data_IF_319454848690
#
_entry.id   IF_319454848690
#
_cell.length_a   1.000
_cell.length_b   1.000
_cell.length_c   1.000
_cell.angle_alpha   90.00
_cell.angle_beta   90.00
_cell.angle_gamma   90.00
#
_symmetry.space_group_name_H-M   'P 1'
#
loop_
_entity.id
_entity.type
_entity.pdbx_description
1 polymer ?
#
# COMPACT_ATOMS: atom_id res chain seq x y z
N UNK A 1 -14.18 2.43 26.01
CA UNK A 1 -15.05 2.43 24.63
C UNK A 1 -14.20 0.99 24.52
N UNK A 2 -15.50 0.09 24.45
CA UNK A 2 -14.41 -1.50 23.41
C UNK A 2 -14.36 -1.66 22.17
N UNK A 3 -13.40 -2.01 21.94
CA UNK A 3 -12.66 -2.45 20.74
C UNK A 3 -13.21 -3.82 20.05
N UNK A 4 -13.26 -3.93 18.77
CA UNK A 4 -13.50 -5.21 18.56
C UNK A 4 -12.63 -6.45 18.94
N UNK A 5 -11.54 -6.03 18.65
CA UNK A 5 -10.60 -6.47 19.46
C UNK A 5 -10.57 -6.73 20.87
N UNK A 6 -11.14 -6.72 21.25
CA UNK A 6 -11.71 -6.93 23.21
C UNK A 6 -12.94 -8.13 23.09
N UNK A 7 -13.27 -8.25 21.66
CA UNK A 7 -14.21 -9.62 21.93
C UNK A 7 -14.13 -10.74 20.57
N UNK A 8 -14.41 -11.74 21.20
CA UNK A 8 -13.91 -13.39 20.58
C UNK A 8 -14.98 -13.31 19.60
N UNK A 9 -16.24 -13.49 19.39
CA UNK A 9 -17.30 -13.37 18.68
C UNK A 9 -18.45 -12.40 18.41
N UNK A 10 -18.01 -11.36 17.27
CA UNK A 10 -19.13 -10.49 16.65
C UNK A 10 -19.47 -10.46 15.79
N UNK A 11 -21.09 -10.35 15.54
CA UNK A 11 -21.69 -10.76 14.25
C UNK A 11 -22.18 -9.14 14.72
N UNK A 12 -22.71 -8.55 13.50
CA UNK A 12 -23.26 -7.50 12.45
C UNK A 12 -24.39 -8.46 11.71
N UNK A 13 -25.90 -7.10 12.59
CA UNK A 13 -27.17 -8.07 12.22
C UNK A 13 -27.81 -7.64 11.20
N UNK A 14 -28.71 -7.07 10.92
CA UNK A 14 -29.84 -6.31 10.24
C UNK A 14 -29.91 -5.18 10.77
N UNK A 15 -31.34 -4.83 10.01
CA UNK A 15 -31.89 -3.07 10.91
C UNK A 15 -32.68 -3.89 11.86
N UNK A 16 -33.41 -2.87 12.33
CA UNK A 16 -34.44 -3.42 13.52
C UNK A 16 -35.36 -4.32 13.04
N UNK A 17 -35.89 -4.20 11.84
CA UNK A 17 -36.63 -5.32 11.17
C UNK A 17 -36.12 -6.49 10.80
N UNK A 18 -34.87 -6.81 11.09
CA UNK A 18 -33.99 -8.02 10.56
C UNK A 18 -32.86 -8.11 11.38
N UNK A 19 -33.10 -8.56 12.59
CA UNK A 19 -32.18 -9.46 13.25
C UNK A 19 -31.47 -10.63 13.08
N UNK A 20 -31.32 -11.21 11.60
CA UNK A 20 -30.72 -12.27 11.38
C UNK A 20 -28.69 -11.35 11.17
N UNK A 21 -28.26 -12.31 11.37
CA UNK A 21 -26.21 -12.06 11.43
C UNK A 21 -26.45 -12.18 9.74
N UNK A 22 -25.52 -10.90 9.44
CA UNK A 22 -25.16 -11.52 7.92
C UNK A 22 -24.36 -12.22 7.58
N UNK A 23 -23.74 -12.87 7.07
CA UNK A 23 -23.13 -14.19 6.33
C UNK A 23 -21.84 -14.12 5.11
N UNK A 24 -20.76 -14.52 5.24
CA UNK A 24 -20.17 -14.53 4.03
C UNK A 24 -20.31 -13.61 2.85
N UNK A 25 -19.83 -12.74 3.59
CA UNK A 25 -20.12 -11.00 2.65
C UNK A 25 -18.99 -10.11 3.38
N UNK A 26 -18.54 -8.86 2.40
CA UNK A 26 -18.23 -7.78 2.84
C UNK A 26 -19.33 -7.04 3.41
N UNK A 27 -18.84 -6.00 4.48
CA UNK A 27 -19.67 -5.10 5.04
C UNK A 27 -18.88 -4.36 5.93
N UNK A 28 -19.80 -2.78 5.51
CA UNK A 28 -19.09 -1.51 5.28
C UNK A 28 -20.28 -0.82 6.81
N UNK A 29 -19.55 -0.15 7.52
CA UNK A 29 -20.04 -0.01 8.69
C UNK A 29 -19.25 1.22 9.84
N UNK A 30 -19.55 1.48 10.96
CA UNK A 30 -18.91 2.70 11.57
C UNK A 30 -18.24 1.66 12.55
N UNK A 31 -17.53 2.00 13.57
CA UNK A 31 -16.85 1.12 14.52
C UNK A 31 -18.15 0.91 15.25
N UNK A 32 -17.89 -0.31 16.64
CA UNK A 32 -18.69 -0.48 17.58
C UNK A 32 -18.59 0.78 18.50
N UNK A 33 -17.48 1.44 18.66
CA UNK A 33 -17.32 2.36 20.13
C UNK A 33 -18.48 3.97 19.24
N UNK A 34 -18.34 4.27 18.01
CA UNK A 34 -18.96 5.01 17.58
C UNK A 34 -20.37 5.07 17.21
N UNK A 35 -21.06 3.95 17.32
CA UNK A 35 -22.15 3.66 17.63
C UNK A 35 -23.26 4.68 18.07
N UNK A 36 -22.38 5.08 19.21
CA UNK A 36 -22.99 5.70 20.54
C UNK A 36 -23.06 7.15 20.09
N UNK A 37 -22.11 7.78 19.31
CA UNK A 37 -21.92 9.37 18.78
C UNK A 37 -23.05 9.30 17.63
N UNK A 38 -23.46 10.26 17.92
CA UNK A 38 -24.30 11.56 16.97
C UNK A 38 -24.11 12.22 16.00
N UNK A 39 -22.22 11.93 15.69
CA UNK A 39 -21.74 12.75 14.84
C UNK A 39 -21.85 12.13 13.02
N UNK A 40 -22.51 12.62 12.76
CA UNK A 40 -22.75 12.18 11.12
C UNK A 40 -21.34 12.08 10.49
N UNK A 41 -20.36 12.65 11.13
CA UNK A 41 -18.70 12.34 10.42
C UNK A 41 -17.82 11.29 11.31
N UNK A 42 -18.70 9.93 11.34
CA UNK A 42 -18.00 8.61 11.59
C UNK A 42 -17.26 7.84 10.36
N UNK A 43 -16.20 7.77 10.15
CA UNK A 43 -15.52 7.05 8.87
C UNK A 43 -16.17 5.63 9.41
N UNK A 44 -16.57 5.32 8.01
CA UNK A 44 -17.07 3.68 7.96
C UNK A 44 -15.52 2.53 7.30
N UNK A 45 -15.82 1.11 7.69
CA UNK A 45 -14.60 0.65 7.64
C UNK A 45 -15.01 -0.62 7.00
N UNK A 46 -14.33 -1.36 6.22
CA UNK A 46 -15.08 -2.72 5.49
C UNK A 46 -14.39 -3.89 6.57
N UNK A 47 -15.58 -4.64 6.80
CA UNK A 47 -14.84 -6.04 7.49
C UNK A 47 -15.48 -7.33 7.14
N UNK A 48 -14.84 -8.16 6.97
CA UNK A 48 -14.90 -9.78 6.48
C UNK A 48 -16.08 -10.27 6.99
N UNK A 49 -16.86 -10.87 7.31
CA UNK A 49 -18.39 -11.34 7.54
C UNK A 49 -18.37 -12.82 6.68
N UNK A 50 -17.87 -13.93 8.02
CA UNK A 50 -17.45 -15.58 7.54
C UNK A 50 -19.14 -16.13 7.04
N UNK A 51 -18.40 -17.40 6.66
CA UNK A 51 -20.21 -18.30 6.23
C UNK A 51 -20.76 -18.28 7.78
N UNK A 52 -20.31 -18.32 8.79
CA UNK A 52 -20.93 -18.83 10.31
C UNK A 52 -21.58 -17.31 10.65
N UNK A 53 -21.55 -16.05 10.07
CA UNK A 53 -21.91 -15.03 10.41
C UNK A 53 -20.61 -14.20 11.73
N UNK A 54 -19.67 -14.70 11.54
CA UNK A 54 -18.90 -14.21 12.11
C UNK A 54 -17.77 -13.11 11.87
N UNK A 55 -17.73 -12.08 12.31
CA UNK A 55 -16.86 -10.71 11.98
C UNK A 55 -15.13 -11.54 12.17
N UNK A 56 -14.43 -10.99 10.93
CA UNK A 56 -12.87 -11.56 11.21
C UNK A 56 -12.42 -10.42 11.92
N UNK A 57 -11.81 -10.88 12.66
CA UNK A 57 -11.25 -10.36 13.76
C UNK A 57 -9.70 -11.17 14.39
N UNK A 58 -8.37 -10.44 13.68
CA UNK A 58 -7.09 -11.37 14.13
C UNK A 58 -6.68 -11.64 15.64
N UNK A 59 -6.33 -12.95 15.47
CA UNK A 59 -6.61 -13.48 16.62
C UNK A 59 -5.24 -12.32 17.30
N UNK A 60 -5.38 -11.90 18.42
CA UNK A 60 -4.14 -11.64 19.64
C UNK A 60 -3.04 -12.41 19.72
N UNK A 61 -1.95 -12.60 18.80
CA UNK A 61 -1.00 -13.71 18.71
C UNK A 61 -0.27 -13.15 20.17
N UNK A 62 -0.35 -13.61 20.93
CA UNK A 62 0.64 -13.61 21.96
C UNK A 62 2.21 -12.87 21.89
N UNK A 63 2.51 -12.12 21.61
CA UNK A 63 3.83 -11.47 21.70
C UNK A 63 4.16 -11.24 20.57
N UNK A 64 4.30 -9.99 19.75
CA UNK A 64 5.68 -9.88 18.96
C UNK A 64 5.50 -10.31 17.28
N UNK A 65 4.70 -11.22 17.07
CA UNK A 65 4.41 -11.94 15.91
C UNK A 65 3.66 -11.23 14.78
N UNK A 66 3.54 -10.06 15.00
CA UNK A 66 2.39 -9.71 13.79
C UNK A 66 3.66 -8.63 13.03
N UNK A 67 3.03 -8.50 11.72
CA UNK A 67 3.82 -7.39 10.97
C UNK A 67 3.40 -6.02 11.95
N UNK A 68 4.14 -5.40 10.92
CA UNK A 68 3.62 -4.18 11.68
C UNK A 68 3.82 -3.12 10.23
N UNK A 69 3.73 -2.38 10.31
CA UNK A 69 3.48 -0.74 9.30
C UNK A 69 2.61 0.33 9.37
N UNK A 70 3.16 1.18 7.77
CA UNK A 70 2.67 2.50 8.20
C UNK A 70 1.45 2.29 6.62
N UNK A 71 0.48 3.67 6.63
CA UNK A 71 -0.65 4.05 6.12
C UNK A 71 0.23 4.69 5.12
N UNK A 72 0.13 4.85 3.98
CA UNK A 72 0.79 6.30 2.63
C UNK A 72 -0.46 6.89 1.73
N UNK A 73 -0.41 7.31 1.04
CA UNK A 73 -0.70 8.13 0.10
C UNK A 73 0.08 8.64 -1.03
N UNK A 74 -0.81 8.76 -2.28
CA UNK A 74 -0.02 8.94 -3.70
C UNK A 74 -0.23 11.22 -3.46
N UNK A 75 0.52 11.39 -3.39
CA UNK A 75 0.87 12.75 -3.52
C UNK A 75 1.83 13.18 -4.67
N UNK A 76 1.59 14.23 -5.72
CA UNK A 76 2.71 15.02 -6.66
C UNK A 76 3.84 13.81 -6.72
N UNK A 77 3.61 12.92 -7.34
CA UNK A 77 4.28 12.28 -7.71
C UNK A 77 5.33 11.40 -6.44
N UNK A 78 4.71 11.22 -4.95
CA UNK A 78 5.55 10.91 -3.99
C UNK A 78 4.54 10.37 -3.17
N UNK A 79 5.13 9.28 -2.52
CA UNK A 79 4.50 8.20 -1.39
C UNK A 79 4.79 8.83 -0.23
N UNK A 80 3.92 9.71 0.53
CA UNK A 80 3.76 10.32 1.66
C UNK A 80 2.80 9.20 2.77
N UNK A 81 3.71 9.61 4.05
CA UNK A 81 3.26 8.90 4.77
C UNK A 81 1.85 9.52 5.77
N UNK A 82 0.72 8.49 5.77
CA UNK A 82 -0.53 8.72 6.37
C UNK A 82 -0.63 8.87 8.02
N UNK A 83 -1.07 9.91 8.62
CA UNK A 83 -1.80 10.05 10.11
C UNK A 83 -2.46 8.98 10.20
N UNK A 84 -3.03 7.81 10.94
CA UNK A 84 -3.62 7.22 11.54
C UNK A 84 -4.42 7.38 12.76
N UNK A 85 -5.69 7.73 12.85
CA UNK A 85 -5.81 8.23 14.15
C UNK A 85 -4.76 9.91 15.08
N UNK A 86 -4.35 10.64 13.93
CA UNK A 86 -3.53 11.68 13.77
C UNK A 86 -2.51 11.47 14.49
N UNK A 87 -1.97 10.38 14.04
CA UNK A 87 -0.59 9.79 14.58
C UNK A 87 0.05 9.42 13.39
N UNK A 88 1.33 8.97 13.34
CA UNK A 88 2.55 8.68 12.32
C UNK A 88 2.76 7.39 13.08
N UNK A 89 2.26 6.64 13.87
CA UNK A 89 2.38 5.59 14.23
C UNK A 89 2.15 4.13 13.96
N UNK A 90 3.28 3.45 13.79
CA UNK A 90 3.01 1.63 13.19
C UNK A 90 1.64 1.34 14.09
N UNK A 91 0.84 0.47 13.10
CA UNK A 91 0.04 -0.37 13.33
C UNK A 91 0.06 -1.60 12.96
N UNK A 92 -0.44 -3.14 13.69
CA UNK A 92 -0.77 -4.02 13.58
C UNK A 92 -0.69 -4.79 11.77
N UNK A 93 -0.47 -5.80 11.33
CA UNK A 93 -0.89 -6.07 10.15
C UNK A 93 -1.05 -7.72 10.29
N UNK A 94 -2.30 -7.94 9.85
CA UNK A 94 -2.52 -9.70 9.62
C UNK A 94 -2.72 -9.67 8.60
N UNK A 95 -2.34 -10.55 7.17
CA UNK A 95 -2.77 -10.97 6.26
C UNK A 95 -3.83 -12.24 5.81
N UNK A 96 -4.89 -11.69 5.16
CA UNK A 96 -5.94 -13.18 5.12
C UNK A 96 -6.50 -12.97 3.75
N UNK A 97 -6.78 -14.52 3.23
CA UNK A 97 -7.53 -14.67 1.90
C UNK A 97 -8.81 -15.02 2.22
N UNK A 98 -9.36 -13.96 1.44
CA UNK A 98 -10.70 -14.18 0.92
C UNK A 98 -11.15 -14.26 -0.67
N UNK A 99 -11.78 -15.59 -1.01
CA UNK A 99 -12.38 -15.49 -2.18
C UNK A 99 -10.63 -15.50 -2.83
N UNK A 100 -9.53 -16.20 -3.01
CA UNK A 100 -8.59 -16.20 -3.68
C UNK A 100 -7.79 -15.25 -3.55
N UNK A 101 -8.33 -14.07 -2.78
CA UNK A 101 -7.40 -12.65 -2.81
C UNK A 101 -7.12 -12.39 -1.80
N UNK A 102 -5.47 -11.99 -1.56
CA UNK A 102 -5.12 -11.57 -0.17
C UNK A 102 -5.35 -10.05 0.14
N UNK A 103 -6.08 -10.07 1.24
CA UNK A 103 -6.03 -8.84 1.87
C UNK A 103 -5.48 -8.18 3.10
N UNK A 104 -4.87 -7.01 3.51
CA UNK A 104 -4.76 -7.22 5.01
C UNK A 104 -5.75 -6.31 5.96
N UNK A 105 -5.26 -6.73 7.38
CA UNK A 105 -6.58 -6.17 8.38
C UNK A 105 -5.65 -5.73 9.62
N UNK A 106 -6.08 -4.17 9.94
CA UNK A 106 -5.55 -4.61 11.19
C UNK A 106 -5.99 -5.45 12.71
N UNK A 107 -6.11 -4.69 13.77
CA UNK A 107 -6.27 -5.89 14.81
C UNK A 107 -7.62 -5.69 15.24
N UNK A 108 -8.37 -4.65 14.47
CA UNK A 108 -9.79 -4.42 14.95
C UNK A 108 -10.66 -5.17 13.65
N UNK A 109 -9.70 -6.01 12.93
CA UNK A 109 -10.80 -6.21 11.58
C UNK A 109 -11.16 -5.42 10.48
N UNK A 110 -10.53 -4.48 11.10
CA UNK A 110 -11.10 -3.15 9.66
C UNK A 110 -10.07 -3.78 8.14
N UNK A 111 -10.61 -4.03 7.60
CA UNK A 111 -9.64 -4.06 5.87
C UNK A 111 -8.92 -2.96 5.66
N UNK A 112 -7.89 -3.21 5.27
CA UNK A 112 -6.57 -1.85 4.86
C UNK A 112 -6.66 -1.81 3.66
N UNK A 113 -6.70 -0.60 3.17
CA UNK A 113 -6.26 -0.32 1.72
C UNK A 113 -5.54 0.99 1.24
N UNK A 114 -5.61 1.07 -0.31
CA UNK A 114 -4.69 2.29 -0.62
C UNK A 114 -3.15 1.66 -0.74
N UNK A 115 -1.98 2.52 -0.10
CA UNK A 115 -0.65 2.37 0.27
C UNK A 115 -0.58 1.94 2.06
N UNK A 116 -0.10 0.77 1.54
CA UNK A 116 0.82 0.20 3.08
C UNK A 116 2.37 -0.32 2.84
N UNK A 117 2.85 -0.02 3.60
CA UNK A 117 4.26 0.17 4.24
C UNK A 117 4.44 -0.69 5.00
N UNK A 118 4.81 -2.23 4.80
CA UNK A 118 5.09 -3.28 5.93
C UNK A 118 6.86 -2.72 6.57
N UNK A 119 6.91 -2.89 7.51
CA UNK A 119 8.65 -2.17 8.25
C UNK A 119 8.81 -3.28 9.38
N UNK A 120 8.00 -4.06 10.04
CA UNK A 120 8.49 -5.31 10.31
C UNK A 120 7.40 -6.48 9.71
N UNK A 121 8.46 -7.26 9.36
CA UNK A 121 7.92 -8.22 8.69
C UNK A 121 7.62 -9.53 9.42
N UNK A 122 6.25 -10.29 9.01
CA UNK A 122 5.70 -11.70 9.47
C UNK A 122 5.98 -12.57 8.24
N UNK A 123 6.98 -13.36 8.42
CA UNK A 123 7.67 -14.50 7.37
C UNK A 123 6.64 -15.86 7.42
N UNK A 124 6.29 -15.90 8.65
CA UNK A 124 5.13 -17.09 8.91
C UNK A 124 4.02 -16.86 8.19
N UNK A 125 3.78 -15.61 7.97
CA UNK A 125 2.30 -14.96 7.01
C UNK A 125 2.81 -14.73 5.75
N UNK A 126 4.06 -15.03 5.02
CA UNK A 126 4.05 -14.78 3.86
C UNK A 126 4.20 -12.97 3.53
N UNK A 127 4.23 -12.25 5.15
CA UNK A 127 4.74 -10.80 4.75
C UNK A 127 6.00 -10.33 5.02
N UNK A 128 6.56 -9.79 3.72
CA UNK A 128 7.60 -8.93 4.17
C UNK A 128 8.07 -7.79 3.28
N UNK A 129 8.86 -7.25 4.39
CA UNK A 129 9.14 -5.57 4.02
C UNK A 129 9.07 -4.83 2.80
N UNK A 130 8.01 -3.94 3.08
CA UNK A 130 8.28 -3.28 1.58
C UNK A 130 6.95 -2.49 1.29
N UNK A 131 6.45 -1.79 0.23
CA UNK A 131 5.40 -0.81 -0.07
C UNK A 131 4.55 -2.00 -0.90
N UNK A 132 3.18 -1.87 -0.25
CA UNK A 132 2.14 -2.80 -0.62
C UNK A 132 1.10 -1.72 -1.22
N UNK A 133 -0.06 -2.22 -2.32
CA UNK A 133 -1.32 -1.62 -2.78
C UNK A 133 -2.26 -2.21 -2.97
N UNK A 134 -3.09 -2.05 -2.28
CA UNK A 134 -4.72 -2.51 -2.01
C UNK A 134 -5.59 -2.07 -2.83
N UNK A 135 -5.55 -1.24 -3.76
CA UNK A 135 -6.58 -0.22 -4.67
C UNK A 135 -6.89 0.63 -3.39
N UNK A 136 -8.13 1.56 -4.37
CA UNK A 136 -8.74 2.46 -3.71
C UNK A 136 -9.62 1.88 -2.08
N UNK A 137 -10.25 3.01 -1.72
CA UNK A 137 -10.92 2.62 -0.35
C UNK A 137 -12.06 1.13 -0.27
N UNK A 138 -12.47 1.27 -1.45
CA UNK A 138 -13.68 0.27 -1.00
C UNK A 138 -13.26 -1.28 -2.06
N UNK A 139 -11.64 -1.09 -2.50
CA UNK A 139 -11.23 -2.07 -2.80
C UNK A 139 -10.58 -3.41 -2.01
N UNK A 140 -9.51 -2.96 -1.14
CA UNK A 140 -8.66 -3.93 0.00
C UNK A 140 -7.94 -4.98 -0.92
N UNK A 141 -7.99 -5.25 -2.29
CA UNK A 141 -7.61 -6.61 -3.04
C UNK A 141 -5.97 -6.29 -3.15
N UNK A 142 -5.25 -6.90 -2.29
CA UNK A 142 -3.80 -6.63 -2.94
C UNK A 142 -3.24 -7.04 -4.54
N UNK A 143 -2.75 -5.74 -4.68
CA UNK A 143 -2.47 -5.77 -6.23
C UNK A 143 -1.25 -6.51 -6.36
N UNK A 144 -0.91 -6.52 -8.00
CA UNK A 144 0.29 -7.15 -8.61
C UNK A 144 0.47 -7.02 -9.51
N UNK A 145 1.46 -6.72 -10.25
CA UNK A 145 1.97 -6.66 -11.59
C UNK A 145 2.27 -4.97 -11.97
N UNK A 146 1.79 -4.65 -13.11
CA UNK A 146 1.61 -2.99 -13.85
C UNK A 146 0.28 -2.22 -13.09
N UNK A 147 0.10 -1.53 -12.34
CA UNK A 147 -1.11 -0.38 -11.83
C UNK A 147 -1.22 0.79 -12.30
N UNK A 148 -1.95 1.34 -12.83
CA UNK A 148 -1.97 2.99 -12.69
C UNK A 148 -2.66 3.38 -11.58
N UNK A 149 -2.13 4.32 -10.78
CA UNK A 149 -2.90 4.83 -9.52
C UNK A 149 -3.02 6.43 -9.83
N UNK A 150 -4.11 6.90 -9.93
CA UNK A 150 -4.33 8.35 -9.59
C UNK A 150 -4.57 9.16 -8.74
N UNK A 151 -3.30 10.59 -8.33
CA UNK A 151 -3.74 10.82 -6.68
C UNK A 151 -5.04 11.75 -6.49
N UNK A 152 -5.10 12.33 -5.49
CA UNK A 152 -6.27 13.54 -5.31
C UNK A 152 -6.24 14.64 -6.39
N UNK A 153 -5.43 14.84 -6.93
CA UNK A 153 -5.54 16.10 -8.39
C UNK A 153 -5.65 15.22 -9.27
N UNK A 154 -5.75 14.55 -8.99
CA UNK A 154 -6.44 13.74 -10.45
C UNK A 154 -5.57 13.09 -11.43
N UNK A 155 -3.91 13.51 -11.26
CA UNK A 155 -3.14 12.82 -11.98
C UNK A 155 -2.59 11.57 -12.23
N UNK A 156 -2.01 10.68 -13.26
CA UNK A 156 -2.14 9.11 -13.22
C UNK A 156 -0.77 8.82 -13.03
N UNK A 157 -0.59 8.02 -12.54
CA UNK A 157 1.49 7.44 -11.90
C UNK A 157 1.22 6.28 -12.32
N UNK A 158 2.12 5.38 -12.67
CA UNK A 158 2.46 3.84 -12.81
C UNK A 158 3.07 3.41 -11.71
N UNK A 159 2.33 2.16 -11.29
CA UNK A 159 3.51 1.49 -10.55
C UNK A 159 3.72 -0.15 -10.97
N UNK A 160 4.78 -0.62 -9.94
CA UNK A 160 4.71 -2.31 -10.72
C UNK A 160 5.10 -2.71 -9.36
N UNK A 161 4.22 -3.97 -9.05
CA UNK A 161 4.06 -4.62 -7.54
C UNK A 161 4.64 -5.98 -8.24
N UNK A 162 5.31 -6.96 -7.58
CA UNK A 162 6.29 -8.36 -7.85
C UNK A 162 4.80 -8.96 -8.11
N UNK A 163 4.42 -9.75 -8.99
CA UNK A 163 3.62 -10.98 -9.42
C UNK A 163 3.71 -12.20 -8.64
N UNK A 164 5.07 -12.43 -8.13
CA UNK A 164 5.55 -13.83 -7.73
C UNK A 164 6.51 -13.99 -6.85
N UNK A 165 7.14 -14.71 -6.00
CA UNK A 165 7.92 -14.58 -5.16
C UNK A 165 9.05 -15.22 -5.54
N UNK A 166 10.39 -14.70 -5.75
CA UNK A 166 11.57 -14.95 -6.26
C UNK A 166 12.53 -14.43 -5.53
N UNK A 167 13.87 -14.49 -6.60
CA UNK A 167 15.40 -14.22 -5.63
C UNK A 167 15.55 -12.47 -6.28
N UNK A 168 14.29 -11.92 -7.14
CA UNK A 168 14.52 -10.72 -7.51
C UNK A 168 13.18 -9.60 -7.21
N UNK A 169 12.03 -10.57 -6.87
CA UNK A 169 10.74 -9.89 -6.38
C UNK A 169 9.85 -10.64 -5.35
N UNK A 170 9.28 -10.22 -4.32
CA UNK A 170 7.85 -9.99 -3.60
C UNK A 170 6.63 -10.48 -4.35
N UNK A 171 6.15 -11.29 -3.77
CA UNK A 171 4.60 -11.07 -4.32
C UNK A 171 3.48 -9.78 -3.88
N UNK A 172 3.03 -9.07 -4.44
CA UNK A 172 2.59 -8.00 -3.98
C UNK A 172 3.41 -6.35 -3.49
N UNK A 173 4.90 -6.77 -3.49
CA UNK A 173 5.71 -5.48 -3.14
C UNK A 173 6.29 -4.69 -4.27
N UNK A 174 6.06 -3.46 -3.53
CA UNK A 174 6.57 -2.61 -4.86
C UNK A 174 8.44 -2.84 -5.35
N UNK A 175 8.25 -2.67 -6.57
CA UNK A 175 9.81 -3.40 -7.03
C UNK A 175 10.51 -1.72 -6.62
N UNK A 176 11.60 -1.74 -6.45
CA UNK A 176 12.62 -1.08 -5.83
C UNK A 176 13.78 -1.28 -6.86
N UNK A 177 14.41 -0.38 -7.78
CA UNK A 177 15.17 -0.64 -8.96
C UNK A 177 14.97 -0.44 -10.40
N UNK A 178 15.58 -0.84 -11.39
CA UNK A 178 15.84 -1.45 -12.63
C UNK A 178 14.69 -2.58 -12.42
N UNK A 179 13.67 -2.29 -13.60
CA UNK A 179 12.51 -3.57 -13.64
C UNK A 179 12.62 -3.17 -15.55
N UNK A 180 12.60 -4.48 -16.58
CA UNK A 180 12.41 -4.25 -17.72
C UNK A 180 13.55 -2.57 -18.09
N UNK A 181 14.33 -2.59 -17.79
CA UNK A 181 14.98 -0.99 -18.52
C UNK A 181 13.65 0.19 -17.87
N UNK A 182 12.81 0.23 -16.91
CA UNK A 182 12.52 1.17 -16.03
C UNK A 182 12.87 1.33 -14.81
N UNK A 183 12.91 2.49 -14.14
CA UNK A 183 13.26 2.57 -12.77
C UNK A 183 12.35 2.86 -12.35
N UNK A 184 12.30 2.17 -10.71
CA UNK A 184 11.18 2.04 -9.95
C UNK A 184 11.91 2.64 -8.85
N UNK A 185 10.76 3.11 -7.67
CA UNK A 185 11.09 3.45 -6.23
C UNK A 185 9.83 3.02 -5.65
N UNK A 186 10.16 1.69 -4.32
CA UNK A 186 8.76 1.87 -3.63
C UNK A 186 7.84 1.17 -5.00
N UNK A 187 7.73 0.70 -5.99
CA UNK A 187 6.50 0.05 -6.94
C UNK A 187 6.27 1.69 -8.30
N UNK A 188 7.03 2.92 -7.50
CA UNK A 188 6.55 4.20 -8.19
C UNK A 188 7.07 4.24 -9.41
N UNK A 189 7.12 4.23 -11.11
CA UNK A 189 7.81 4.23 -12.14
C UNK A 189 8.52 6.05 -11.85
N UNK A 190 10.06 5.84 -11.67
CA UNK A 190 10.40 7.25 -11.69
C UNK A 190 10.66 7.91 -13.04
N UNK A 191 10.14 9.20 -13.35
CA UNK A 191 9.89 9.74 -14.36
C UNK A 191 11.19 10.82 -15.00
N UNK A 192 11.61 11.21 -15.53
CA UNK A 192 11.66 12.74 -15.42
C UNK A 192 10.30 13.76 -15.87
N UNK A 193 10.49 14.82 -15.36
CA UNK A 193 9.21 15.91 -14.81
C UNK A 193 9.05 16.92 -15.75
N UNK A 194 10.30 18.01 -15.59
CA UNK A 194 10.48 18.84 -16.55
C UNK A 194 11.07 18.57 -17.78
N UNK A 195 12.06 18.21 -17.62
CA UNK A 195 13.28 18.00 -18.61
C UNK A 195 13.11 16.58 -19.40
N UNK A 196 13.85 16.64 -20.44
CA UNK A 196 14.02 15.14 -21.24
C UNK A 196 14.58 14.01 -20.29
N UNK A 197 15.35 14.28 -19.55
CA UNK A 197 16.16 13.70 -18.37
C UNK A 197 16.32 14.17 -17.20
N UNK A 198 16.09 13.50 -16.51
CA UNK A 198 16.55 13.56 -14.61
C UNK A 198 17.33 12.65 -14.23
N UNK A 199 17.94 13.01 -12.82
CA UNK A 199 18.74 12.28 -12.48
C UNK A 199 17.59 11.96 -10.83
N UNK A 200 17.43 10.54 -10.92
CA UNK A 200 16.68 9.62 -10.06
C UNK A 200 17.32 9.01 -8.95
N UNK A 201 17.09 9.18 -7.82
CA UNK A 201 18.02 8.48 -6.92
C UNK A 201 16.82 7.36 -6.43
N UNK A 202 17.32 6.39 -6.57
CA UNK A 202 16.81 5.17 -5.73
C UNK A 202 17.39 4.50 -4.39
N UNK A 203 18.42 5.20 -3.80
CA UNK A 203 18.73 5.42 -1.81
C UNK A 203 19.96 6.40 -1.99
N UNK A 204 20.38 6.68 -1.10
CA UNK A 204 21.59 8.16 -0.79
C UNK A 204 23.13 7.26 -1.76
N UNK A 205 22.99 6.20 -2.54
CA UNK A 205 24.65 5.79 -3.15
C UNK A 205 23.60 5.84 -4.68
N UNK A 206 22.74 5.16 -4.94
CA UNK A 206 22.70 4.49 -6.10
C UNK A 206 21.73 5.71 -7.41
N UNK A 207 22.30 6.57 -7.93
CA UNK A 207 21.55 7.53 -8.93
C UNK A 207 21.63 6.81 -10.45
N UNK A 208 20.34 6.93 -11.21
CA UNK A 208 20.09 6.84 -12.16
C UNK A 208 19.63 8.19 -13.23
N UNK A 209 20.03 7.85 -14.88
CA UNK A 209 19.12 9.05 -15.59
C UNK A 209 18.38 8.13 -15.83
N UNK A 210 16.96 8.67 -15.99
CA UNK A 210 16.12 8.40 -16.60
C UNK A 210 15.31 9.64 -17.62
N UNK A 211 14.50 8.93 -18.34
CA UNK A 211 13.86 9.95 -19.23
C UNK A 211 11.96 10.22 -18.95
N UNK A 212 11.13 11.21 -19.73
CA UNK A 212 10.04 11.27 -19.49
C UNK A 212 9.23 9.72 -19.30
N UNK A 213 9.71 8.76 -19.92
CA UNK A 213 8.67 7.07 -20.07
C UNK A 213 9.62 6.85 -19.08
N UNK A 214 10.55 7.21 -17.80
CA UNK A 214 10.73 6.24 -17.04
C UNK A 214 11.72 5.61 -17.24
N UNK A 215 12.58 5.70 -18.59
CA UNK A 215 13.68 4.78 -19.12
C UNK A 215 14.75 4.87 -18.87
N UNK A 216 15.69 3.81 -18.13
CA UNK A 216 17.24 4.18 -17.44
C UNK A 216 17.91 4.23 -18.93
N UNK A 217 19.25 5.50 -18.86
CA UNK A 217 19.68 5.71 -19.82
C UNK A 217 21.03 5.38 -19.30
N UNK A 218 21.49 4.63 -20.36
CA UNK A 218 22.89 3.88 -20.45
C UNK A 218 24.44 4.20 -20.93
N UNK A 219 24.26 4.75 -21.91
CA UNK A 219 25.02 5.37 -23.23
C UNK A 219 25.73 6.63 -23.41
N UNK A 220 25.26 7.79 -22.96
CA UNK A 220 25.98 8.97 -23.08
C UNK A 220 26.88 10.02 -21.77
N UNK A 221 27.78 10.03 -21.66
CA UNK A 221 28.42 11.32 -20.90
C UNK A 221 27.31 12.67 -20.70
N UNK A 222 26.60 13.21 -21.77
CA UNK A 222 26.25 14.26 -22.18
C UNK A 222 24.65 14.30 -22.16
N UNK A 223 23.41 14.43 -21.39
CA UNK A 223 22.07 14.49 -22.16
C UNK A 223 21.86 15.87 -22.00
N UNK A 224 21.45 15.81 -23.25
CA UNK A 224 20.71 17.05 -23.78
C UNK A 224 19.42 17.04 -24.03
N UNK A 225 18.78 18.84 -24.03
CA UNK A 225 17.50 18.80 -24.55
C UNK A 225 17.67 20.47 -25.69
N UNK A 226 17.35 20.21 -26.42
CA UNK A 226 17.80 21.31 -27.87
C UNK A 226 19.35 20.78 -27.87
N UNK A 227 20.56 22.35 -27.32
CA UNK A 227 21.09 22.26 -27.86
C UNK A 227 22.02 22.21 -26.25
N UNK A 228 20.99 22.55 -25.25
CA UNK A 228 21.69 22.35 -23.48
C UNK A 228 22.02 21.35 -23.08
N UNK A 229 23.04 21.13 -22.69
CA UNK A 229 23.41 19.95 -21.52
C UNK A 229 22.93 20.41 -20.36
N UNK A 230 21.66 19.35 -19.92
CA UNK A 230 21.36 19.26 -18.73
C UNK A 230 22.20 17.96 -17.75
N UNK A 231 22.61 17.25 -17.65
CA UNK A 231 23.28 16.25 -17.19
C UNK A 231 24.52 15.83 -17.90
N UNK A 232 25.80 16.13 -17.54
CA UNK A 232 26.54 15.52 -17.74
C UNK A 232 26.88 14.53 -16.81
N UNK A 233 26.98 13.59 -17.36
CA UNK A 233 27.50 12.13 -16.50
C UNK A 233 28.94 11.83 -16.01
N UNK A 234 29.83 12.47 -16.80
CA UNK A 234 31.06 12.22 -16.05
C UNK A 234 31.26 12.55 -15.08
N UNK A 235 30.89 13.81 -14.09
CA UNK A 235 30.76 13.96 -12.86
C UNK A 235 30.38 13.36 -11.89
N UNK A 236 29.02 12.37 -12.79
CA UNK A 236 28.47 11.66 -11.40
C UNK A 236 29.33 10.42 -11.27
N UNK A 237 30.55 10.02 -12.22
CA UNK A 237 31.57 8.69 -11.80
C UNK A 237 32.39 9.21 -11.21
N UNK A 238 32.16 10.45 -10.64
CA UNK A 238 33.09 10.94 -9.65
C UNK A 238 33.15 10.51 -8.56
N UNK A 239 32.02 10.32 -7.98
CA UNK A 239 31.56 10.47 -6.13
C UNK A 239 31.66 8.99 -6.56
#
# INVERSE_FOLDING_TARGET
>A
TAKLSDYTDVYFCGDEDDGHAKKNKWYKTWRPEDFDDEDEDNDEFWYWIDKNGKVYIPADTASGSNATGYKYKLEDATLAQKKVSGSYNSFEITKKKVNSKDYFFNNDGEMLSQFIEVVTPNTADGLVTGMYYFGGDDDGSMKTGSQSVRDDNGDTYKFYFGTKNSTSENKGVGITGNKSNKLYYKGLLLTADDYKYQIAPVDNVHFFIVNKNGSIQHSCVEYKEDSDVLIDASDLAKT
#
